data_IF_646382723616
#
_entry.id   IF_646382723616
#
_cell.length_a   1.000
_cell.length_b   1.000
_cell.length_c   1.000
_cell.angle_alpha   90.00
_cell.angle_beta   90.00
_cell.angle_gamma   90.00
#
_symmetry.space_group_name_H-M   'P 1'
#
loop_
_entity.id
_entity.type
_entity.pdbx_description
1 polymer ?
#
# COMPACT_ATOMS: atom_id res chain seq x y z
N UNK A 1 29.63 -19.50 -51.41
CA UNK A 1 27.99 -19.07 -50.66
C UNK A 1 27.84 -19.64 -49.91
N UNK A 2 28.00 -18.79 -48.23
CA UNK A 2 27.20 -19.65 -47.15
C UNK A 2 26.23 -18.96 -46.53
N UNK A 3 25.20 -18.97 -46.57
CA UNK A 3 23.93 -18.42 -46.33
C UNK A 3 23.89 -17.93 -44.71
N UNK A 4 24.35 -17.17 -44.55
CA UNK A 4 24.17 -16.17 -43.06
C UNK A 4 23.03 -16.58 -42.50
N UNK A 5 22.73 -17.94 -41.15
CA UNK A 5 21.86 -18.28 -40.80
C UNK A 5 21.78 -17.73 -39.39
N UNK A 6 20.76 -16.22 -40.06
CA UNK A 6 20.51 -15.49 -38.88
C UNK A 6 18.80 -15.88 -38.59
N UNK A 7 19.02 -16.71 -37.12
CA UNK A 7 18.21 -16.75 -36.42
C UNK A 7 17.29 -15.30 -35.63
N UNK A 8 16.77 -14.75 -36.56
CA UNK A 8 16.06 -13.48 -36.00
C UNK A 8 15.40 -14.24 -34.91
N UNK A 9 15.90 -13.96 -33.57
CA UNK A 9 15.47 -14.11 -31.98
C UNK A 9 14.92 -12.79 -31.52
N UNK A 10 13.41 -12.53 -31.89
CA UNK A 10 12.70 -12.13 -31.18
C UNK A 10 13.18 -11.22 -30.17
N UNK A 11 13.65 -10.44 -29.58
CA UNK A 11 14.28 -9.56 -28.33
C UNK A 11 13.20 -9.86 -27.53
N UNK A 12 12.27 -9.75 -28.13
CA UNK A 12 10.77 -9.31 -26.70
C UNK A 12 10.45 -10.92 -26.38
N UNK A 13 10.51 -11.43 -27.58
CA UNK A 13 9.63 -13.00 -27.20
C UNK A 13 11.60 -13.66 -26.02
N UNK A 14 12.75 -13.85 -26.71
CA UNK A 14 13.74 -13.95 -25.94
C UNK A 14 13.59 -13.27 -23.90
N UNK A 15 13.67 -11.91 -24.25
CA UNK A 15 13.47 -11.18 -22.69
C UNK A 15 12.49 -12.10 -21.82
N UNK A 16 10.81 -11.94 -22.37
CA UNK A 16 10.07 -12.54 -21.51
C UNK A 16 10.04 -14.36 -21.23
N UNK A 17 10.97 -15.11 -21.96
CA UNK A 17 11.32 -16.02 -21.61
C UNK A 17 12.34 -16.39 -20.19
N UNK A 18 12.87 -15.08 -20.59
CA UNK A 18 14.13 -15.12 -19.51
C UNK A 18 13.90 -14.34 -17.94
N UNK A 19 12.72 -13.45 -18.54
CA UNK A 19 11.32 -12.63 -17.34
C UNK A 19 10.90 -14.01 -16.29
N UNK A 20 10.50 -15.07 -17.40
CA UNK A 20 9.50 -16.01 -17.03
C UNK A 20 10.17 -17.12 -16.03
N UNK A 21 11.34 -17.77 -16.38
CA UNK A 21 12.48 -18.50 -15.53
C UNK A 21 12.76 -17.78 -14.22
N UNK A 22 13.26 -15.98 -14.34
CA UNK A 22 13.69 -15.48 -13.18
C UNK A 22 12.56 -15.71 -12.13
N UNK A 23 11.44 -15.03 -12.74
CA UNK A 23 10.35 -15.01 -12.07
C UNK A 23 9.67 -16.75 -11.01
N UNK A 24 10.01 -17.88 -11.79
CA UNK A 24 9.85 -19.15 -11.50
C UNK A 24 11.28 -19.59 -10.41
N UNK A 25 12.05 -18.96 -10.42
CA UNK A 25 13.55 -19.06 -9.88
C UNK A 25 12.92 -18.48 -8.23
N UNK A 26 12.70 -17.34 -8.58
CA UNK A 26 12.10 -16.39 -7.60
C UNK A 26 10.74 -17.02 -6.47
N UNK A 27 10.00 -17.54 -7.10
CA UNK A 27 8.54 -18.86 -6.74
C UNK A 27 9.40 -19.81 -6.14
N UNK A 28 10.16 -20.71 -6.41
CA UNK A 28 10.78 -21.69 -5.87
C UNK A 28 11.54 -21.50 -4.55
N UNK A 29 12.32 -20.92 -4.52
CA UNK A 29 12.64 -19.86 -3.67
C UNK A 29 11.56 -19.37 -2.38
N UNK A 30 10.75 -18.27 -2.75
CA UNK A 30 10.00 -18.18 -1.90
C UNK A 30 8.81 -19.02 -1.13
N UNK A 31 8.39 -20.18 -2.37
CA UNK A 31 7.67 -21.06 -1.44
C UNK A 31 8.55 -22.07 -0.82
N UNK A 32 9.32 -22.53 -1.02
CA UNK A 32 10.11 -23.01 -0.02
C UNK A 32 10.86 -22.33 1.44
N UNK A 33 10.60 -21.22 1.31
CA UNK A 33 10.98 -20.58 2.71
C UNK A 33 9.74 -20.70 3.46
N UNK A 34 8.53 -20.32 2.64
CA UNK A 34 6.86 -20.76 3.45
C UNK A 34 7.03 -22.05 3.91
N UNK A 35 7.31 -23.33 2.91
CA UNK A 35 7.17 -24.98 3.58
C UNK A 35 8.84 -24.77 4.92
N UNK A 36 9.15 -24.06 4.89
CA UNK A 36 10.55 -24.04 5.82
C UNK A 36 9.62 -23.56 7.54
N UNK A 37 9.23 -22.43 7.13
CA UNK A 37 8.26 -21.95 8.09
C UNK A 37 6.80 -22.30 8.60
N UNK A 38 6.48 -23.97 7.83
CA UNK A 38 5.47 -23.92 8.24
C UNK A 38 4.55 -24.35 9.52
N UNK A 39 5.52 -24.60 10.31
CA UNK A 39 5.24 -24.41 11.91
C UNK A 39 4.51 -22.99 12.55
N UNK A 40 5.00 -22.12 11.70
CA UNK A 40 4.13 -20.73 11.92
C UNK A 40 2.79 -20.39 11.63
N UNK A 41 2.17 -21.64 10.80
CA UNK A 41 1.33 -21.45 10.35
C UNK A 41 0.17 -22.39 11.04
N UNK A 42 -1.35 -21.88 11.45
CA UNK A 42 -2.23 -22.66 12.15
C UNK A 42 -2.79 -23.65 11.28
N UNK A 43 -2.70 -23.77 10.03
CA UNK A 43 -2.48 -24.88 8.67
C UNK A 43 -1.70 -25.81 8.42
N UNK A 44 -1.73 -26.85 8.36
CA UNK A 44 -1.10 -27.48 8.02
C UNK A 44 -0.45 -27.79 6.25
N UNK A 45 0.54 -27.40 5.99
CA UNK A 45 0.92 -27.07 4.26
C UNK A 45 0.95 -28.53 3.83
N UNK A 46 0.78 -28.78 2.80
CA UNK A 46 1.57 -30.26 2.20
C UNK A 46 3.05 -30.11 1.73
N UNK A 47 2.90 -31.63 1.86
CA UNK A 47 4.75 -31.59 1.44
C UNK A 47 5.05 -31.53 -0.30
N UNK A 48 3.65 -31.60 -0.71
CA UNK A 48 3.88 -31.80 -2.18
C UNK A 48 3.45 -29.93 -2.59
N UNK A 49 3.33 -29.06 -1.68
CA UNK A 49 3.24 -28.39 -2.02
C UNK A 49 4.03 -27.01 -1.86
N UNK A 50 3.95 -25.96 -3.21
CA UNK A 50 3.20 -26.01 -4.54
C UNK A 50 3.30 -27.04 -5.37
N UNK A 51 2.29 -27.57 -6.32
CA UNK A 51 3.02 -28.28 -7.71
C UNK A 51 3.58 -27.67 -8.68
N UNK A 52 4.16 -27.74 -9.86
CA UNK A 52 4.92 -27.14 -10.53
C UNK A 52 3.99 -26.53 -11.63
N UNK A 53 2.53 -27.09 -11.78
CA UNK A 53 1.34 -26.77 -12.32
C UNK A 53 1.07 -25.04 -11.63
N UNK A 54 0.94 -25.55 -10.45
CA UNK A 54 0.31 -24.12 -9.58
C UNK A 54 1.96 -23.20 -10.05
N UNK A 55 2.74 -23.26 -9.53
CA UNK A 55 3.92 -22.38 -9.74
C UNK A 55 4.12 -21.99 -11.00
N UNK A 56 4.14 -22.40 -12.47
CA UNK A 56 3.71 -22.27 -13.93
C UNK A 56 2.51 -21.46 -14.04
N UNK A 57 1.24 -21.47 -13.21
CA UNK A 57 0.31 -20.44 -13.77
C UNK A 57 0.36 -19.45 -12.86
N UNK A 58 1.05 -18.92 -12.15
CA UNK A 58 1.60 -18.38 -11.12
C UNK A 58 2.97 -17.14 -11.42
N UNK A 59 3.72 -17.72 -11.96
CA UNK A 59 4.45 -17.07 -12.71
C UNK A 59 3.66 -16.72 -13.80
N UNK A 60 3.29 -16.90 -14.94
CA UNK A 60 2.21 -16.51 -15.94
C UNK A 60 1.59 -15.04 -15.64
N UNK A 61 1.52 -15.05 -14.19
CA UNK A 61 0.25 -13.97 -13.78
C UNK A 61 1.26 -12.98 -13.19
N UNK A 62 2.54 -13.00 -12.95
CA UNK A 62 3.53 -12.30 -12.58
C UNK A 62 4.14 -11.57 -13.60
N UNK A 63 4.08 -12.23 -14.74
CA UNK A 63 4.80 -12.07 -16.38
C UNK A 63 4.23 -10.41 -16.73
N UNK A 64 4.97 -9.19 -16.79
CA UNK A 64 6.35 -9.65 -17.13
C UNK A 64 6.92 -8.51 -15.57
N UNK A 65 6.58 -8.77 -14.86
CA UNK A 65 6.52 -7.66 -13.46
C UNK A 65 7.18 -8.45 -12.33
N UNK A 66 8.03 -8.32 -11.96
CA UNK A 66 9.04 -9.02 -10.85
C UNK A 66 7.90 -8.56 -9.24
N UNK A 67 7.44 -7.29 -9.68
CA UNK A 67 6.49 -6.74 -8.64
C UNK A 67 5.64 -7.39 -8.34
N UNK A 68 4.80 -8.01 -9.17
CA UNK A 68 3.49 -8.31 -9.41
C UNK A 68 3.60 -10.47 -8.36
N UNK A 69 5.34 -10.52 -8.77
CA UNK A 69 5.74 -11.85 -8.38
C UNK A 69 6.21 -11.89 -7.27
N UNK A 70 6.95 -10.55 -6.17
CA UNK A 70 7.20 -10.55 -4.95
C UNK A 70 5.47 -9.82 -4.07
N UNK A 71 4.73 -9.35 -4.94
CA UNK A 71 3.34 -9.28 -3.94
C UNK A 71 2.62 -10.19 -4.00
N UNK A 72 2.60 -11.50 -4.47
CA UNK A 72 1.49 -12.38 -5.07
C UNK A 72 2.41 -13.47 -4.03
N UNK A 73 4.06 -13.85 -3.77
CA UNK A 73 4.59 -14.17 -2.92
C UNK A 73 4.03 -13.82 -1.35
N UNK A 74 4.55 -12.47 -1.37
CA UNK A 74 4.09 -12.03 0.38
C UNK A 74 2.16 -11.87 0.49
N UNK A 75 1.34 -12.05 -0.49
CA UNK A 75 -0.31 -12.49 -0.32
C UNK A 75 -0.12 -13.77 0.47
N UNK A 76 0.51 -14.92 -0.30
CA UNK A 76 0.36 -15.97 -0.49
C UNK A 76 0.76 -16.96 1.19
N UNK A 77 2.10 -15.75 1.42
CA UNK A 77 2.61 -15.83 2.78
C UNK A 77 2.28 -15.42 4.34
N UNK A 78 0.70 -14.46 3.60
CA UNK A 78 0.31 -13.67 5.13
C UNK A 78 -0.52 -14.82 5.88
N UNK A 79 -1.21 -15.55 5.24
CA UNK A 79 -2.26 -16.74 5.88
C UNK A 79 -2.12 -18.24 5.36
N UNK A 80 -3.30 -19.03 5.17
CA UNK A 80 -3.08 -20.50 4.39
C UNK A 80 -2.83 -19.94 3.07
N UNK A 81 -1.30 -20.90 2.90
CA UNK A 81 -0.62 -20.41 1.84
C UNK A 81 -1.37 -21.25 0.74
N UNK A 82 -1.61 -22.58 0.96
CA UNK A 82 -2.53 -23.09 -0.02
C UNK A 82 -3.83 -22.55 -0.26
N UNK A 83 -4.74 -22.20 0.53
CA UNK A 83 -5.94 -21.47 0.17
C UNK A 83 -5.80 -19.80 -0.44
N UNK A 84 -4.54 -19.61 -0.04
CA UNK A 84 -4.35 -18.10 -0.99
C UNK A 84 -3.66 -18.22 -2.32
N UNK A 85 -3.19 -19.44 -2.28
CA UNK A 85 -2.35 -20.07 -4.11
C UNK A 85 -3.96 -20.38 -4.89
N UNK A 86 -5.02 -21.10 -4.01
CA UNK A 86 -6.20 -21.32 -4.70
C UNK A 86 -6.58 -19.65 -5.50
N UNK A 87 -6.67 -19.11 -4.37
CA UNK A 87 -7.37 -17.73 -5.17
C UNK A 87 -7.24 -17.20 -5.86
N UNK A 88 -5.81 -17.09 -6.10
CA UNK A 88 -5.42 -16.33 -7.40
C UNK A 88 -5.58 -17.28 -8.36
N UNK A 89 -5.22 -18.35 -8.30
CA UNK A 89 -5.51 -19.28 -9.62
C UNK A 89 -7.13 -19.60 -10.04
N UNK A 90 -7.83 -19.21 -8.65
CA UNK A 90 -9.38 -19.75 -9.27
C UNK A 90 -9.86 -18.32 -10.37
N UNK A 91 -9.24 -16.73 -9.55
CA UNK A 91 -9.47 -16.03 -10.31
C UNK A 91 -8.30 -16.03 -11.91
N UNK A 92 -7.68 -16.68 -11.91
CA UNK A 92 -6.79 -16.96 -13.10
C UNK A 92 -8.10 -17.63 -14.46
N UNK A 93 -9.15 -18.19 -13.94
CA UNK A 93 -10.54 -18.63 -14.70
C UNK A 93 -10.69 -17.37 -15.77
N UNK A 94 -10.93 -16.17 -15.03
CA UNK A 94 -11.40 -14.84 -15.18
C UNK A 94 -10.34 -14.23 -16.22
N UNK A 95 -10.53 -14.48 -17.56
CA UNK A 95 -10.05 -13.74 -18.56
C UNK A 95 -9.71 -12.23 -18.47
N UNK A 96 -10.74 -11.41 -17.61
CA UNK A 96 -10.88 -10.28 -17.72
C UNK A 96 -9.91 -9.59 -16.90
N UNK A 97 -9.07 -10.59 -15.93
CA UNK A 97 -8.15 -9.97 -14.27
C UNK A 97 -7.10 -10.24 -14.57
N UNK A 98 -6.42 -9.52 -15.49
CA UNK A 98 -4.97 -9.91 -15.99
C UNK A 98 -3.82 -8.83 -15.39
N UNK A 99 -2.65 -8.54 -15.19
CA UNK A 99 -1.66 -7.37 -14.88
C UNK A 99 -2.56 -6.82 -13.58
N UNK A 100 -2.63 -5.40 -13.42
CA UNK A 100 -2.66 -4.64 -12.14
C UNK A 100 -3.69 -5.68 -11.14
N UNK A 101 -5.41 -6.09 -11.95
CA UNK A 101 -6.29 -6.32 -11.55
C UNK A 101 -6.08 -7.95 -10.60
N UNK A 102 -5.43 -8.27 -11.49
CA UNK A 102 -5.25 -10.09 -11.15
C UNK A 102 -4.46 -10.25 -10.01
N UNK A 103 -3.33 -9.47 -9.65
CA UNK A 103 -2.59 -8.75 -8.40
C UNK A 103 -3.34 -8.29 -7.57
N UNK A 104 -3.94 -7.05 -7.61
CA UNK A 104 -4.38 -6.21 -6.40
C UNK A 104 -6.07 -7.08 -6.19
N UNK A 105 -6.82 -7.15 -6.90
CA UNK A 105 -8.23 -7.63 -6.53
C UNK A 105 -8.05 -8.44 -5.21
N UNK A 106 -7.18 -9.46 -5.53
CA UNK A 106 -7.65 -10.62 -4.39
C UNK A 106 -7.40 -9.87 -2.96
N UNK A 107 -6.24 -9.21 -2.95
CA UNK A 107 -5.24 -8.39 -1.78
C UNK A 107 -6.87 -7.69 -1.35
N UNK A 108 -7.40 -6.77 -2.29
CA UNK A 108 -8.44 -6.03 -1.34
C UNK A 108 -9.88 -6.28 -0.85
N UNK A 109 -10.23 -7.78 -1.74
CA UNK A 109 -11.26 -8.35 -1.55
C UNK A 109 -11.29 -8.80 -0.47
N UNK A 110 -10.26 -9.08 0.65
CA UNK A 110 -10.21 -9.47 1.39
C UNK A 110 -10.63 -8.49 2.76
N UNK A 111 -10.42 -7.12 2.52
CA UNK A 111 -10.26 -6.67 3.23
C UNK A 111 -12.17 -5.76 3.71
N UNK A 112 -12.85 -5.85 2.60
CA UNK A 112 -13.89 -6.02 2.46
C UNK A 112 -14.88 -7.32 2.45
N UNK A 113 -14.23 -8.49 2.71
CA UNK A 113 -14.93 -9.58 2.56
C UNK A 113 -16.15 -9.87 3.83
N UNK A 114 -17.45 -9.93 3.56
CA UNK A 114 -18.27 -9.30 4.37
C UNK A 114 -19.83 -10.56 3.91
N UNK A 115 -20.73 -11.31 4.69
CA UNK A 115 -21.34 -11.97 3.81
C UNK A 115 -22.87 -10.86 4.19
N UNK A 116 -22.95 -9.71 4.61
CA UNK A 116 -23.88 -8.86 5.05
C UNK A 116 -23.50 -7.98 4.17
N UNK A 117 -24.21 -7.50 3.61
CA UNK A 117 -24.13 -6.30 2.71
C UNK A 117 -23.72 -4.96 2.86
N UNK A 118 -24.27 -4.57 3.71
CA UNK A 118 -24.07 -3.30 4.43
C UNK A 118 -23.10 -3.05 5.09
N UNK A 119 -22.48 -4.18 6.01
CA UNK A 119 -21.24 -4.08 6.54
C UNK A 119 -19.90 -4.35 5.34
N UNK A 120 -20.17 -4.79 4.50
CA UNK A 120 -19.47 -4.90 3.19
C UNK A 120 -19.06 -3.76 2.75
N UNK A 121 -20.26 -2.91 2.80
CA UNK A 121 -20.27 -1.29 2.45
C UNK A 121 -19.18 -0.82 3.21
N UNK A 122 -19.86 -0.76 4.27
CA UNK A 122 -18.57 0.06 5.31
C UNK A 122 -17.62 -0.38 5.59
N UNK A 123 -17.54 -1.37 5.51
CA UNK A 123 -15.65 -1.71 5.14
C UNK A 123 -15.13 -0.80 3.57
N UNK A 124 -16.05 -0.78 3.15
CA UNK A 124 -15.51 -0.63 1.45
C UNK A 124 -15.52 1.32 1.94
N UNK A 125 -16.34 1.85 2.25
CA UNK A 125 -16.10 3.21 2.20
C UNK A 125 -15.17 3.38 3.88
N UNK A 126 -14.55 2.49 4.61
CA UNK A 126 -13.58 2.75 5.73
C UNK A 126 -12.28 2.42 4.86
N UNK A 127 -12.17 1.05 3.93
CA UNK A 127 -11.11 1.55 3.33
C UNK A 127 -10.85 2.90 2.31
N UNK A 128 -12.04 3.23 1.54
CA UNK A 128 -11.71 4.33 0.63
C UNK A 128 -11.14 5.58 1.02
N UNK A 129 -11.41 5.69 2.68
CA UNK A 129 -11.37 6.37 3.19
C UNK A 129 -9.84 6.45 4.02
N UNK A 130 -9.53 5.47 4.86
CA UNK A 130 -7.95 5.00 5.07
C UNK A 130 -6.79 4.76 3.96
N UNK A 131 -7.48 4.20 3.52
CA UNK A 131 -6.40 3.70 2.39
C UNK A 131 -6.44 4.63 1.42
N UNK A 132 -7.19 5.61 0.81
CA UNK A 132 -7.02 6.14 0.23
C UNK A 132 -6.36 7.28 1.00
N UNK A 133 -6.90 7.56 1.38
CA UNK A 133 -5.92 8.78 2.89
C UNK A 133 -4.50 8.47 2.60
N UNK A 134 -3.83 7.11 3.16
CA UNK A 134 -2.56 6.88 3.08
C UNK A 134 -1.99 6.88 1.61
N UNK A 135 -2.49 6.64 0.82
CA UNK A 135 -1.72 6.32 -0.81
C UNK A 135 -2.02 7.64 -1.16
N UNK A 136 -2.89 8.61 -0.54
CA UNK A 136 -2.55 10.18 -0.82
C UNK A 136 -1.44 11.07 -0.28
N UNK A 137 -0.71 10.56 0.75
CA UNK A 137 -0.22 11.43 1.72
C UNK A 137 1.37 11.59 1.07
N UNK A 138 1.60 13.05 1.01
CA UNK A 138 2.96 13.13 0.36
C UNK A 138 4.23 12.44 1.57
N UNK A 139 4.12 12.68 2.77
CA UNK A 139 5.08 11.89 4.03
C UNK A 139 4.00 10.71 4.80
N UNK A 140 4.63 9.67 4.77
CA UNK A 140 4.33 8.40 5.28
C UNK A 140 4.02 8.73 6.94
N UNK A 141 2.80 7.83 7.16
CA UNK A 141 2.34 8.69 8.80
C UNK A 141 1.97 7.14 9.62
N UNK A 142 2.47 7.16 11.07
CA UNK A 142 1.99 5.53 11.45
C UNK A 142 0.81 5.89 12.13
N UNK A 143 0.66 4.89 12.22
CA UNK A 143 -0.97 4.53 12.77
C UNK A 143 -1.77 5.47 13.96
N UNK A 144 -0.67 5.79 14.79
CA UNK A 144 -1.27 7.03 15.93
C UNK A 144 -1.18 8.24 15.28
N UNK A 145 -0.66 8.47 14.32
CA UNK A 145 -0.58 9.88 13.30
C UNK A 145 -2.04 9.68 12.60
N UNK A 146 -2.19 8.61 11.74
CA UNK A 146 -3.40 8.37 11.47
C UNK A 146 -4.89 9.29 12.28
N UNK A 147 -4.82 8.31 13.17
CA UNK A 147 -5.91 8.23 13.94
C UNK A 147 -6.26 9.43 14.34
N UNK A 148 -5.30 10.49 14.60
CA UNK A 148 -5.48 11.96 15.09
C UNK A 148 -5.54 12.62 13.98
N UNK A 149 -5.30 12.36 12.88
CA UNK A 149 -5.45 13.10 11.72
C UNK A 149 -7.26 12.77 10.97
N UNK A 150 -7.77 11.72 10.98
CA UNK A 150 -8.83 10.85 10.41
C UNK A 150 -9.52 10.57 11.13
N UNK A 151 -9.26 11.19 13.07
CA UNK A 151 -10.13 10.82 13.91
C UNK A 151 -10.71 9.38 14.28
N UNK A 152 -10.06 8.37 14.08
CA UNK A 152 -10.09 7.12 14.20
C UNK A 152 -9.24 6.76 15.56
N UNK A 153 -10.26 5.52 15.80
CA UNK A 153 -9.73 4.42 16.71
C UNK A 153 -8.48 3.50 16.01
N UNK A 154 -8.09 3.16 16.67
CA UNK A 154 -6.67 2.03 16.48
C UNK A 154 -6.81 0.84 15.83
N UNK A 155 -8.12 0.73 16.62
CA UNK A 155 -8.35 -0.89 16.73
C UNK A 155 -8.83 -0.72 14.97
N UNK A 156 -9.77 -0.30 14.61
CA UNK A 156 -10.34 0.02 13.30
C UNK A 156 -9.57 0.31 12.33
N UNK A 157 -8.52 1.38 12.04
CA UNK A 157 -6.99 1.37 11.43
C UNK A 157 -6.52 -0.19 11.17
N UNK A 158 -5.94 -0.49 12.72
CA UNK A 158 -5.45 -1.80 12.45
C UNK A 158 -6.16 -3.40 11.53
N UNK A 159 -7.15 -3.03 12.12
CA UNK A 159 -8.03 -4.15 11.07
C UNK A 159 -7.89 -3.92 10.14
N UNK A 160 -8.06 -2.31 9.12
CA UNK A 160 -8.12 -2.68 7.74
C UNK A 160 -6.99 -2.65 6.90
N UNK A 161 -5.97 -2.35 7.72
CA UNK A 161 -4.13 -2.53 7.00
C UNK A 161 -3.70 -3.76 7.51
N UNK A 162 -4.00 -4.34 8.89
CA UNK A 162 -3.34 -6.15 9.05
C UNK A 162 -3.87 -6.93 7.38
N UNK A 163 -4.81 -6.74 6.53
CA UNK A 163 -5.00 -7.78 5.54
C UNK A 163 -3.97 -7.17 4.17
N UNK A 164 -3.23 -6.12 4.26
CA UNK A 164 -2.35 -5.41 3.41
C UNK A 164 -1.47 -5.22 3.89
N UNK A 165 -0.91 -6.18 4.59
CA UNK A 165 0.96 -6.45 4.55
C UNK A 165 1.39 -6.83 2.88
N UNK A 166 1.00 -7.18 2.11
CA UNK A 166 1.60 -7.53 0.66
C UNK A 166 0.98 -6.51 0.08
N UNK A 167 0.84 -5.34 0.01
CA UNK A 167 1.02 -3.74 -0.60
C UNK A 167 1.39 -2.92 0.30
N UNK A 168 1.02 -2.67 1.73
CA UNK A 168 2.06 -1.88 2.71
C UNK A 168 3.11 -2.45 2.98
N UNK A 169 3.82 -1.77 3.62
CA UNK A 169 5.25 -1.85 4.89
C UNK A 169 4.76 -1.58 5.93
N UNK A 170 3.85 -2.56 6.76
CA UNK A 170 3.40 -2.00 8.26
C UNK A 170 4.42 -2.96 9.29
N UNK A 171 5.16 -2.14 9.49
CA UNK A 171 6.61 -1.98 10.79
C UNK A 171 5.52 -2.51 11.91
N UNK A 172 6.37 -3.41 12.19
CA UNK A 172 5.91 -4.75 13.53
C UNK A 172 7.43 -4.36 14.73
N UNK A 173 6.48 -4.08 15.88
CA UNK A 173 7.40 -4.18 17.14
C UNK A 173 7.82 -5.40 17.42
N UNK A 174 9.21 -5.56 18.21
CA UNK A 174 9.26 -7.00 18.96
C UNK A 174 8.28 -8.08 19.11
N UNK A 175 6.94 -7.42 19.87
CA UNK A 175 5.80 -8.53 20.06
C UNK A 175 5.58 -9.11 19.17
N UNK A 176 5.62 -8.58 17.85
CA UNK A 176 4.78 -9.37 16.40
C UNK A 176 4.03 -8.28 15.89
N UNK A 177 3.06 -7.77 17.31
CA UNK A 177 2.28 -6.50 16.38
C UNK A 177 2.88 -5.68 15.41
N UNK A 178 1.71 -4.69 15.47
CA UNK A 178 2.00 -3.48 14.65
C UNK A 178 2.62 -1.99 15.17
N UNK A 179 3.55 -1.19 14.81
CA UNK A 179 4.25 -0.47 15.48
C UNK A 179 3.43 0.75 15.07
N UNK A 180 2.41 0.98 16.53
CA UNK A 180 2.00 2.40 16.29
C UNK A 180 2.42 3.46 15.98
N UNK A 181 4.06 3.68 16.13
CA UNK A 181 4.78 4.63 16.09
C UNK A 181 5.58 4.78 14.39
N UNK A 182 5.79 3.66 13.98
CA UNK A 182 6.34 3.66 12.87
C UNK A 182 5.54 3.69 11.66
N UNK A 183 6.41 4.74 10.68
CA UNK A 183 5.56 4.91 9.69
C UNK A 183 5.00 4.39 8.55
N UNK A 184 3.68 3.94 8.15
CA UNK A 184 3.50 2.59 7.00
C UNK A 184 3.59 3.60 5.90
N UNK A 185 4.48 2.69 5.11
CA UNK A 185 4.74 2.85 3.40
C UNK A 185 4.18 1.87 2.35
N UNK A 186 3.94 2.43 1.44
CA UNK A 186 3.50 1.21 0.30
C UNK A 186 4.83 0.74 -0.05
N UNK A 187 4.57 -0.69 -0.23
CA UNK A 187 5.94 -1.56 -1.02
C UNK A 187 5.89 -0.83 -2.22
N UNK A 188 5.20 -0.18 -3.15
CA UNK A 188 5.23 0.27 -4.90
C UNK A 188 4.01 1.21 -5.08
N UNK A 189 4.46 1.87 -5.89
CA UNK A 189 3.41 3.79 -6.68
C UNK A 189 2.90 2.65 -6.96
N UNK A 190 2.86 1.39 -7.63
CA UNK A 190 2.04 1.40 -8.98
C UNK A 190 0.37 0.47 -8.13
N UNK A 191 0.48 0.23 -6.80
CA UNK A 191 -0.93 0.07 -5.94
C UNK A 191 -1.77 1.45 -5.79
N UNK A 192 -0.75 2.67 -5.68
CA UNK A 192 -1.90 3.95 -5.30
C UNK A 192 -2.29 4.19 -7.04
N UNK A 193 -1.36 3.68 -7.47
CA UNK A 193 -1.95 4.44 -9.63
C UNK A 193 -3.11 3.47 -9.26
N UNK A 194 -2.64 2.44 -9.29
CA UNK A 194 -4.16 1.57 -9.54
C UNK A 194 -5.14 1.89 -8.73
N UNK A 195 -5.24 1.84 -7.73
CA UNK A 195 -6.57 2.81 -6.69
C UNK A 195 -6.85 4.41 -6.93
N UNK A 196 -6.09 5.12 -8.08
CA UNK A 196 -6.85 6.38 -8.52
C UNK A 196 -6.98 6.47 -9.64
N UNK A 197 -6.93 5.46 -10.58
CA UNK A 197 -7.08 5.55 -11.60
C UNK A 197 -8.37 5.83 -12.51
N UNK A 198 -8.61 6.52 -12.88
CA UNK A 198 -9.97 7.16 -13.62
C UNK A 198 -10.43 6.29 -14.08
N UNK A 199 -9.47 5.86 -15.05
CA UNK A 199 -10.18 5.06 -16.12
C UNK A 199 -10.34 3.17 -15.73
N UNK A 200 -10.09 2.72 -14.67
CA UNK A 200 -10.64 1.85 -13.65
C UNK A 200 -11.71 2.03 -13.05
N UNK A 201 -12.08 3.21 -12.88
CA UNK A 201 -12.89 3.82 -11.85
C UNK A 201 -14.50 2.96 -11.97
N UNK A 202 -15.09 2.66 -13.18
CA UNK A 202 -15.92 1.92 -13.40
C UNK A 202 -15.94 0.85 -13.49
N UNK A 203 -15.04 0.02 -13.00
CA UNK A 203 -14.45 -1.67 -13.04
C UNK A 203 -13.98 -2.03 -11.93
N UNK A 204 -13.75 -1.03 -11.29
CA UNK A 204 -12.79 -1.33 -9.59
C UNK A 204 -14.06 -0.34 -8.47
N UNK A 205 -14.50 -1.43 -7.16
CA UNK A 205 -15.27 -0.89 -6.37
C UNK A 205 -14.09 -0.37 -5.39
N UNK A 206 -13.26 -0.53 -5.80
CA UNK A 206 -11.76 0.14 -4.68
C UNK A 206 -11.47 1.58 -5.16
N UNK A 207 -12.03 2.17 -5.98
CA UNK A 207 -11.46 3.43 -7.00
C UNK A 207 -11.66 4.60 -5.91
N UNK A 208 -10.83 4.86 -5.79
CA UNK A 208 -10.57 6.58 -5.01
C UNK A 208 -10.48 7.49 -5.69
N UNK A 209 -11.78 8.26 -5.51
CA UNK A 209 -11.36 9.65 -6.05
C UNK A 209 -9.62 10.52 -4.95
N UNK A 210 -9.24 11.45 -5.77
CA UNK A 210 -8.33 11.85 -5.30
C UNK A 210 -8.41 13.01 -4.97
N UNK A 211 -9.34 13.78 -5.64
CA UNK A 211 -9.45 15.08 -6.03
C UNK A 211 -10.40 15.31 -4.35
N UNK A 212 -11.18 14.62 -3.89
CA UNK A 212 -12.49 14.75 -3.09
C UNK A 212 -11.68 14.44 -1.51
N UNK A 213 -10.91 13.35 -1.52
CA UNK A 213 -9.70 12.61 -0.81
C UNK A 213 -8.71 13.66 -0.30
N UNK A 214 -8.01 14.60 -1.53
CA UNK A 214 -7.22 15.62 -1.23
C UNK A 214 -7.75 16.50 -0.71
N UNK A 215 -8.90 16.99 -0.70
CA UNK A 215 -9.49 18.08 -0.11
C UNK A 215 -10.03 17.69 1.11
N UNK A 216 -10.64 16.68 1.22
CA UNK A 216 -10.77 16.20 2.67
C UNK A 216 -9.87 15.95 4.27
N UNK A 217 -8.93 15.62 3.46
CA UNK A 217 -7.23 15.69 4.53
C UNK A 217 -6.71 16.96 4.63
N UNK A 218 -6.64 18.05 3.57
CA UNK A 218 -6.33 19.39 4.13
C UNK A 218 -7.45 19.94 5.18
N UNK A 219 -8.90 19.84 5.18
CA UNK A 219 -9.45 20.33 5.96
C UNK A 219 -9.11 19.52 7.53
N UNK A 220 -9.25 18.15 6.85
CA UNK A 220 -8.68 17.40 8.56
C UNK A 220 -7.22 17.80 9.19
N UNK A 221 -6.33 18.46 8.59
CA UNK A 221 -5.19 19.36 8.54
C UNK A 221 -5.74 20.52 9.66
N UNK A 222 -6.31 21.53 8.80
CA UNK A 222 -6.66 22.79 9.51
C UNK A 222 -7.48 22.43 10.74
N UNK A 223 -8.38 21.18 10.52
CA UNK A 223 -8.93 21.23 12.40
C UNK A 223 -7.96 20.70 12.90
N UNK A 224 -7.31 19.63 12.77
CA UNK A 224 -6.06 19.89 13.90
C UNK A 224 -5.13 20.47 14.50
N UNK A 225 -4.42 21.63 13.24
CA UNK A 225 -4.16 22.16 13.18
C UNK A 225 -4.94 23.60 14.61
N UNK A 226 -6.20 24.00 14.48
CA UNK A 226 -6.88 25.15 14.77
C UNK A 226 -7.10 24.54 16.02
N UNK A 227 -6.86 23.06 16.08
CA UNK A 227 -7.60 22.44 17.75
C UNK A 227 -6.54 22.69 19.12
N UNK A 228 -5.24 23.36 18.57
CA UNK A 228 -4.24 23.53 19.28
C UNK A 228 -2.40 22.74 19.10
N UNK A 229 -2.60 22.46 17.46
CA UNK A 229 -1.25 22.17 16.58
C UNK A 229 -0.96 23.12 16.05
N UNK A 230 -1.23 24.37 16.38
CA UNK A 230 -0.61 25.68 15.79
C UNK A 230 -0.54 26.21 17.38
N UNK A 231 0.99 26.77 17.46
CA UNK A 231 1.01 27.55 18.62
C UNK A 231 1.42 29.09 18.31
N UNK A 232 1.51 30.58 18.14
CA UNK A 232 2.09 31.77 17.45
C UNK A 232 3.37 31.76 17.96
N UNK A 233 4.67 31.93 17.47
CA UNK A 233 5.82 32.01 17.79
C UNK A 233 6.53 30.60 17.67
N UNK A 234 5.80 29.25 16.89
CA UNK A 234 6.32 27.73 17.58
C UNK A 234 7.91 27.67 18.03
N UNK A 235 8.49 28.63 17.66
CA UNK A 235 10.01 28.23 17.97
C UNK A 235 10.57 29.44 19.65
N UNK A 236 9.38 30.26 19.83
CA UNK A 236 9.37 30.95 20.93
C UNK A 236 10.70 32.27 20.62
N UNK A 237 10.76 32.73 19.65
CA UNK A 237 11.83 33.36 18.78
C UNK A 237 11.43 34.92 19.23
N UNK A 238 10.27 35.12 20.24
CA UNK A 238 9.43 36.44 20.44
C UNK A 238 9.96 37.89 19.32
N UNK A 239 9.89 37.57 17.88
CA UNK A 239 10.21 38.46 17.33
C UNK A 239 9.42 37.71 15.70
N UNK A 240 8.14 37.95 15.64
CA UNK A 240 7.45 37.52 14.34
C UNK A 240 8.77 38.23 12.65
N UNK A 241 9.93 39.03 13.10
CA UNK A 241 10.62 39.65 11.84
C UNK A 241 12.05 38.65 11.55
N UNK A 242 12.25 37.76 12.68
CA UNK A 242 13.23 37.18 12.63
C UNK A 242 13.40 36.17 11.75
N UNK A 243 14.46 36.05 10.58
CA UNK A 243 14.71 35.88 9.12
C UNK A 243 14.95 34.16 9.93
N UNK A 244 14.44 33.04 8.80
CA UNK A 244 14.36 31.25 9.36
C UNK A 244 16.30 31.36 9.57
N UNK A 245 17.42 31.94 8.50
CA UNK A 245 18.66 31.87 8.72
C UNK A 245 19.26 32.35 10.38
N UNK A 246 18.43 32.89 10.87
CA UNK A 246 18.80 33.41 12.39
C UNK A 246 18.19 32.67 13.65
N UNK A 247 17.01 31.75 13.29
CA UNK A 247 17.28 31.17 14.53
C UNK A 247 18.46 29.54 14.23
N UNK A 248 18.23 29.68 15.54
CA UNK A 248 19.28 28.16 15.73
C UNK A 248 18.66 26.61 15.10
N UNK A 249 19.47 26.61 14.72
CA UNK A 249 19.05 24.73 13.66
C UNK A 249 18.25 24.08 14.85
N UNK A 250 18.89 23.77 15.70
CA UNK A 250 18.58 23.03 17.20
C UNK A 250 17.08 23.84 18.04
N UNK A 251 16.80 25.19 18.04
CA UNK A 251 15.59 25.44 18.37
C UNK A 251 14.21 24.99 17.39
N UNK A 252 15.10 24.96 15.85
CA UNK A 252 13.54 24.02 14.76
C UNK A 252 13.39 22.84 15.40
N UNK A 253 14.50 21.86 15.67
CA UNK A 253 15.00 20.71 16.29
C UNK A 253 14.00 20.41 17.40
N UNK A 254 14.18 20.98 18.48
CA UNK A 254 13.63 20.62 19.19
C UNK A 254 11.87 21.20 20.01
N UNK A 255 11.49 21.51 18.90
CA UNK A 255 9.85 21.45 18.77
C UNK A 255 9.29 20.25 18.67
N UNK A 256 8.39 20.11 19.64
CA UNK A 256 7.75 18.72 20.04
C UNK A 256 6.46 18.76 19.13
N UNK A 257 6.65 18.14 17.80
CA UNK A 257 5.72 18.12 17.06
C UNK A 257 5.22 16.35 16.79
N UNK A 258 3.93 16.37 17.33
CA UNK A 258 2.89 15.07 16.82
C UNK A 258 3.23 15.13 15.40
N UNK A 259 3.92 14.08 14.83
CA UNK A 259 4.06 13.43 13.30
C UNK A 259 2.67 14.04 12.73
N UNK A 260 1.31 13.98 12.86
CA UNK A 260 -0.03 14.21 12.49
C UNK A 260 0.34 16.34 12.05
N UNK A 261 0.60 17.00 13.12
CA UNK A 261 0.79 18.67 13.08
C UNK A 261 1.68 18.86 12.17
N UNK A 262 3.33 17.93 12.23
CA UNK A 262 4.41 18.26 11.48
C UNK A 262 4.10 18.08 10.19
N UNK A 263 3.10 16.93 9.55
CA UNK A 263 2.51 16.75 8.47
C UNK A 263 1.45 18.22 7.85
N UNK A 264 0.78 18.52 9.13
CA UNK A 264 -0.04 18.92 8.01
C UNK A 264 0.33 20.95 8.41
N UNK A 265 1.42 21.07 9.25
CA UNK A 265 1.85 22.61 8.61
C UNK A 265 2.60 22.13 7.44
N UNK A 266 3.51 20.78 7.04
CA UNK A 266 3.80 21.29 5.69
C UNK A 266 2.80 21.03 4.42
N UNK A 267 1.60 20.69 5.15
CA UNK A 267 0.57 20.41 4.00
C UNK A 267 0.06 21.41 3.88
N UNK A 268 -0.19 22.66 4.43
CA UNK A 268 -0.66 24.22 4.46
C UNK A 268 0.51 25.32 3.72
N UNK A 269 1.80 24.33 4.15
CA UNK A 269 2.95 25.88 2.88
C UNK A 269 3.13 25.47 1.36
N UNK A 270 2.71 23.83 1.36
CA UNK A 270 3.18 23.24 -0.24
C UNK A 270 1.83 23.63 -0.70
N UNK A 271 1.11 23.32 -0.88
CA UNK A 271 -0.44 23.98 -1.24
C UNK A 271 -1.88 24.58 -0.95
N UNK A 272 -1.15 25.64 -0.75
CA UNK A 272 -2.09 27.14 -0.67
C UNK A 272 -3.03 27.24 -1.80
N UNK A 273 -2.99 26.87 -2.92
CA UNK A 273 -4.09 26.44 -3.98
C UNK A 273 -5.50 25.68 -3.48
N UNK A 274 -5.34 24.68 -2.97
CA UNK A 274 -5.77 23.63 -2.72
C UNK A 274 -6.70 24.20 -1.48
N UNK A 275 -6.15 24.70 -0.67
CA UNK A 275 -6.61 25.21 0.96
C UNK A 275 -8.07 26.89 0.42
N UNK A 276 -7.26 27.40 -0.65
CA UNK A 276 -8.01 28.18 -0.98
C UNK A 276 -9.67 27.84 -1.49
N UNK A 277 -9.27 27.09 -2.36
CA UNK A 277 -10.81 26.15 -3.07
C UNK A 277 -11.59 25.60 -2.06
N UNK A 278 -10.95 25.28 -0.73
CA UNK A 278 -11.87 24.84 0.53
C UNK A 278 -12.51 25.37 1.35
N UNK A 279 -12.28 27.05 1.24
CA UNK A 279 -12.56 27.92 1.96
C UNK A 279 -13.93 29.22 1.23
N UNK A 280 -13.73 28.92 -0.29
CA UNK A 280 -14.86 29.66 -0.95
C UNK A 280 -15.91 28.28 -0.91
#
# INVERSE_FOLDING_TARGET
MTEDLHHDVRLEEAQEITIARDIGLLYEHQFSEIQRKNHLYHCEIRAEWPSEDDVRRVVERAIPLFIFAFTISRYIAESNPQRRMDMILQQSLNKFLTGLKGTYLPILNQVVACEDNDEHNDRLVDFQRLVGSIVLLKNPLSVSALCLLLSDHEEQVVGVLQPLDSVLNTPRAESGRIDLSAPITLLHLSFRDFLVEPELKKQNIFSIDASGRHSALGLRCLRLLASGGLKEDICEVNSLGTRPAEVAKSTVHNVPRKDSNAYCSKYEVERPADIKKLME
#
